data_IF_576544300845
#
_entry.id   IF_576544300845
#
_cell.length_a   1.000
_cell.length_b   1.000
_cell.length_c   1.000
_cell.angle_alpha   90.00
_cell.angle_beta   90.00
_cell.angle_gamma   90.00
#
_symmetry.space_group_name_H-M   'P 1'
#
loop_
_entity.id
_entity.type
_entity.pdbx_description
1 polymer ?
#
# COMPACT_ATOMS: atom_id res chain seq x y z
N UNK A 1 12.03 -30.96 -32.61
CA UNK A 1 13.28 -31.28 -31.99
C UNK A 1 13.91 -29.99 -31.76
N UNK A 2 13.85 -28.86 -32.48
CA UNK A 2 14.17 -27.94 -33.05
C UNK A 2 14.13 -26.88 -31.47
N UNK A 3 12.90 -26.64 -31.30
CA UNK A 3 12.88 -25.65 -29.78
C UNK A 3 13.22 -26.19 -28.89
N UNK A 4 13.30 -27.65 -28.21
CA UNK A 4 14.44 -27.85 -27.36
C UNK A 4 15.20 -27.32 -27.03
N UNK A 5 16.22 -27.32 -28.31
CA UNK A 5 17.22 -26.55 -28.37
C UNK A 5 17.79 -25.59 -28.99
N UNK A 6 16.47 -24.42 -29.17
CA UNK A 6 16.53 -23.00 -28.78
C UNK A 6 16.52 -22.91 -27.43
N UNK A 7 15.23 -23.13 -26.76
CA UNK A 7 14.99 -22.73 -25.12
C UNK A 7 16.08 -23.39 -24.44
N UNK A 8 16.73 -24.41 -24.36
CA UNK A 8 18.38 -24.73 -23.58
C UNK A 8 19.27 -23.73 -24.38
N UNK A 9 19.58 -22.52 -25.16
CA UNK A 9 20.19 -21.98 -25.84
C UNK A 9 20.00 -20.97 -25.42
N UNK A 10 19.04 -20.03 -24.61
CA UNK A 10 18.17 -18.92 -24.34
C UNK A 10 18.18 -19.30 -22.17
N UNK A 11 18.01 -20.17 -22.21
CA UNK A 11 18.18 -20.84 -20.86
C UNK A 11 19.59 -20.50 -20.42
N UNK A 12 20.31 -21.00 -20.82
CA UNK A 12 22.38 -20.87 -21.19
C UNK A 12 22.67 -19.49 -21.07
N UNK A 13 21.81 -18.71 -21.74
CA UNK A 13 22.12 -17.22 -21.82
C UNK A 13 21.73 -16.48 -20.97
N UNK A 14 20.63 -16.97 -20.18
CA UNK A 14 20.01 -16.55 -18.79
C UNK A 14 20.83 -16.54 -17.62
N UNK A 15 21.33 -17.62 -17.71
CA UNK A 15 22.38 -18.28 -16.78
C UNK A 15 23.43 -17.50 -16.69
N UNK A 16 24.04 -17.09 -17.97
CA UNK A 16 25.20 -16.21 -18.04
C UNK A 16 25.12 -14.76 -17.91
N UNK A 17 23.83 -14.47 -17.97
CA UNK A 17 23.45 -13.29 -18.11
C UNK A 17 23.18 -12.99 -16.22
N UNK A 18 22.37 -13.90 -15.56
CA UNK A 18 22.76 -14.12 -14.16
C UNK A 18 23.73 -14.17 -13.44
N UNK A 19 24.51 -14.70 -13.88
CA UNK A 19 25.37 -14.79 -13.06
C UNK A 19 26.64 -13.49 -12.94
N UNK A 20 26.91 -12.79 -14.54
CA UNK A 20 27.46 -11.77 -14.77
C UNK A 20 26.98 -10.68 -14.08
N UNK A 21 25.25 -10.69 -13.21
CA UNK A 21 25.04 -9.55 -12.57
C UNK A 21 24.98 -9.92 -11.43
N UNK A 22 25.17 -11.49 -10.93
CA UNK A 22 25.72 -11.48 -9.86
C UNK A 22 26.92 -11.04 -8.96
N UNK A 23 27.83 -11.22 -9.78
CA UNK A 23 29.54 -10.82 -9.96
C UNK A 23 29.38 -9.24 -9.89
N UNK A 24 28.96 -8.53 -10.35
CA UNK A 24 28.47 -7.20 -10.85
C UNK A 24 27.95 -6.51 -9.46
N UNK A 25 27.16 -7.13 -9.00
CA UNK A 25 26.01 -6.85 -7.36
C UNK A 25 27.62 -7.61 -6.68
N UNK A 26 28.30 -8.62 -6.21
CA UNK A 26 29.00 -8.95 -5.14
C UNK A 26 30.14 -7.66 -5.34
N UNK A 27 30.74 -7.06 -6.47
CA UNK A 27 31.73 -6.04 -6.60
C UNK A 27 31.19 -4.75 -5.86
N UNK A 28 29.81 -4.63 -6.35
CA UNK A 28 28.97 -3.32 -5.70
C UNK A 28 29.06 -3.40 -4.03
N UNK A 29 28.65 -4.17 -3.47
CA UNK A 29 28.11 -4.82 -2.55
C UNK A 29 30.04 -4.78 -1.75
N UNK A 30 31.11 -5.13 -2.20
CA UNK A 30 32.59 -4.89 -1.92
C UNK A 30 33.03 -3.69 -1.99
N UNK A 31 32.43 -2.71 -2.81
CA UNK A 31 32.63 -1.37 -2.93
C UNK A 31 32.01 -0.67 -1.71
N UNK A 32 30.68 -0.94 -1.15
CA UNK A 32 30.05 -0.34 -0.36
C UNK A 32 30.62 -0.41 1.06
N UNK A 33 30.78 -1.79 1.31
CA UNK A 33 31.97 -1.78 2.78
C UNK A 33 33.22 -1.65 2.28
N UNK A 34 34.08 -1.80 1.56
CA UNK A 34 34.83 -0.54 1.87
C UNK A 34 34.84 0.84 2.15
N UNK A 35 33.99 1.33 1.57
CA UNK A 35 33.30 2.98 1.82
C UNK A 35 32.93 2.41 2.95
N UNK A 36 32.12 1.86 3.99
CA UNK A 36 31.50 2.02 5.10
C UNK A 36 32.86 1.70 6.00
N UNK A 37 33.68 0.56 5.73
CA UNK A 37 34.80 0.55 6.64
C UNK A 37 35.84 1.89 6.43
N UNK A 38 36.29 2.32 5.33
CA UNK A 38 36.95 3.00 5.17
C UNK A 38 36.55 4.63 6.14
N UNK A 39 35.06 4.57 5.77
CA UNK A 39 34.11 6.10 6.42
C UNK A 39 33.95 5.99 7.83
N UNK A 40 33.95 4.86 8.68
CA UNK A 40 33.34 5.05 10.24
C UNK A 40 34.55 5.45 10.86
N UNK A 41 35.87 4.76 10.05
CA UNK A 41 37.34 5.59 11.19
C UNK A 41 38.31 6.15 10.54
N UNK A 42 37.59 7.34 9.57
CA UNK A 42 38.41 8.85 9.28
C UNK A 42 37.43 9.78 9.71
N UNK A 43 36.64 9.67 11.02
CA UNK A 43 35.68 10.84 11.55
C UNK A 43 36.07 10.78 13.18
N UNK A 44 36.74 10.30 13.36
CA UNK A 44 36.86 10.21 15.32
C UNK A 44 38.14 11.17 15.66
N UNK A 45 39.09 11.41 14.62
CA UNK A 45 39.98 12.56 15.03
C UNK A 45 40.36 13.64 13.88
N UNK A 46 39.85 15.00 13.75
CA UNK A 46 40.02 15.74 12.43
C UNK A 46 38.87 17.24 12.83
N UNK A 47 39.09 17.55 13.74
CA UNK A 47 37.83 19.17 13.57
C UNK A 47 38.15 20.13 12.54
N UNK A 48 37.88 19.82 11.33
CA UNK A 48 37.38 20.70 10.48
C UNK A 48 36.87 19.69 8.74
N UNK A 49 35.36 19.96 9.10
CA UNK A 49 34.81 18.88 8.46
C UNK A 49 34.50 19.54 6.42
N UNK A 50 35.18 19.69 5.80
CA UNK A 50 34.76 20.24 4.57
C UNK A 50 34.82 19.01 3.89
N UNK A 51 33.81 18.23 3.10
CA UNK A 51 33.53 17.20 2.09
C UNK A 51 34.65 17.56 0.65
N UNK A 52 35.31 16.59 0.53
CA UNK A 52 36.22 17.14 -1.05
C UNK A 52 35.31 17.65 -1.94
N UNK A 53 35.18 18.55 -2.48
CA UNK A 53 34.25 19.22 -3.68
C UNK A 53 33.99 18.35 -4.71
N UNK A 54 35.34 17.50 -5.15
CA UNK A 54 35.68 16.78 -6.06
C UNK A 54 34.59 15.44 -5.96
N UNK A 55 34.53 15.26 -4.69
CA UNK A 55 33.48 14.12 -4.23
C UNK A 55 31.77 14.32 -4.00
N UNK A 56 32.04 16.04 -4.60
CA UNK A 56 30.07 16.37 -4.50
C UNK A 56 30.16 16.07 -5.74
N UNK A 57 30.47 16.45 -6.68
CA UNK A 57 30.43 16.92 -7.98
C UNK A 57 30.77 15.36 -8.77
N UNK A 58 31.26 14.57 -8.19
CA UNK A 58 30.53 13.09 -8.63
C UNK A 58 29.61 12.52 -7.94
N UNK A 59 29.31 12.58 -6.88
CA UNK A 59 27.89 12.00 -6.53
C UNK A 59 26.52 12.74 -6.84
N UNK A 60 27.01 13.84 -7.09
CA UNK A 60 25.84 15.13 -8.32
C UNK A 60 25.99 14.05 -9.66
N UNK A 61 26.79 13.65 -10.69
CA UNK A 61 26.88 13.25 -11.26
C UNK A 61 26.38 12.01 -11.35
N UNK A 62 26.66 10.83 -10.42
CA UNK A 62 26.45 9.70 -10.56
C UNK A 62 24.65 9.56 -9.97
N UNK A 63 24.26 10.80 -9.48
CA UNK A 63 22.45 10.78 -9.41
C UNK A 63 22.02 11.09 -10.29
N UNK A 64 22.36 11.96 -11.14
CA UNK A 64 22.14 12.24 -12.57
C UNK A 64 22.00 11.45 -13.65
N UNK A 65 22.98 10.65 -13.29
CA UNK A 65 23.56 9.39 -14.04
C UNK A 65 22.47 8.23 -13.92
N UNK A 66 21.72 8.25 -12.76
CA UNK A 66 20.74 7.01 -11.90
C UNK A 66 19.48 7.33 -12.39
N UNK A 67 19.21 8.63 -12.43
CA UNK A 67 18.02 9.12 -12.61
C UNK A 67 17.78 9.28 -14.40
N UNK A 68 18.67 9.16 -14.94
CA UNK A 68 18.44 9.10 -16.62
C UNK A 68 18.40 7.71 -16.95
N UNK A 69 18.88 6.89 -16.14
CA UNK A 69 18.53 5.41 -16.44
C UNK A 69 17.37 4.76 -15.88
N UNK A 70 16.88 5.69 -14.68
CA UNK A 70 15.34 5.06 -14.12
C UNK A 70 14.67 5.86 -15.28
N UNK A 71 15.02 6.61 -15.98
CA UNK A 71 13.74 7.50 -16.68
C UNK A 71 13.81 6.48 -18.48
N UNK A 72 14.80 5.97 -18.59
CA UNK A 72 14.98 5.53 -20.26
C UNK A 72 14.15 3.78 -19.45
N UNK A 73 14.19 3.31 -18.40
CA UNK A 73 13.74 2.08 -17.64
C UNK A 73 12.40 2.29 -17.76
N UNK A 74 11.59 3.07 -17.69
CA UNK A 74 10.35 3.81 -17.19
C UNK A 74 9.79 3.66 -18.66
N UNK A 75 10.41 4.35 -19.83
CA UNK A 75 10.17 4.51 -21.07
C UNK A 75 10.05 3.45 -21.37
N UNK A 76 10.95 2.21 -21.42
CA UNK A 76 10.64 1.05 -22.10
C UNK A 76 9.58 -0.11 -21.01
N UNK A 77 9.96 0.36 -19.82
CA UNK A 77 8.62 -0.54 -19.31
C UNK A 77 7.38 0.16 -19.51
N UNK A 78 6.98 1.16 -20.24
CA UNK A 78 5.61 2.16 -20.92
C UNK A 78 5.27 1.32 -22.51
N UNK A 79 6.39 1.17 -22.99
CA UNK A 79 6.46 0.40 -24.04
C UNK A 79 5.78 -1.13 -24.29
N UNK A 80 6.26 -1.94 -23.28
CA UNK A 80 6.15 -3.24 -22.93
C UNK A 80 4.63 -3.22 -22.24
N UNK A 81 4.36 -2.78 -21.12
CA UNK A 81 2.89 -3.18 -20.90
C UNK A 81 1.86 -1.98 -22.28
N UNK A 82 2.21 -1.56 -23.04
CA UNK A 82 1.07 -1.07 -24.20
C UNK A 82 1.21 -2.22 -25.00
N UNK A 83 2.37 -3.02 -25.37
CA UNK A 83 2.64 -3.76 -26.24
C UNK A 83 1.50 -5.33 -25.85
N UNK A 84 1.43 -5.68 -24.07
CA UNK A 84 0.62 -6.07 -23.77
C UNK A 84 -0.70 -6.41 -23.97
N UNK A 85 -1.16 -4.52 -23.74
CA UNK A 85 -2.47 -4.53 -23.76
C UNK A 85 -2.60 -4.58 -25.04
N UNK A 86 -2.36 -4.09 -26.37
CA UNK A 86 -2.38 -4.52 -27.87
C UNK A 86 -2.86 -5.89 -27.61
N UNK A 87 -2.19 -6.68 -27.30
CA UNK A 87 -2.41 -8.38 -27.68
C UNK A 87 -3.84 -8.56 -26.88
N UNK A 88 -3.95 -7.62 -25.43
CA UNK A 88 -5.27 -8.62 -24.59
C UNK A 88 -6.35 -7.84 -25.30
N UNK A 89 -5.97 -6.71 -26.13
CA UNK A 89 -7.40 -6.18 -26.61
C UNK A 89 -7.71 -6.50 -27.76
N UNK A 90 -6.37 -7.58 -28.42
CA UNK A 90 -6.50 -7.96 -30.07
C UNK A 90 -7.67 -9.40 -29.70
N UNK A 91 -6.83 -10.25 -28.30
CA UNK A 91 -7.80 -11.34 -27.77
C UNK A 91 -9.41 -11.40 -27.70
N UNK A 92 -9.81 -10.29 -26.80
CA UNK A 92 -10.68 -9.90 -26.51
C UNK A 92 -11.71 -9.70 -27.92
N UNK A 93 -11.17 -8.96 -28.79
CA UNK A 93 -11.92 -8.10 -30.23
C UNK A 93 -12.25 -10.04 -31.15
N UNK A 94 -10.86 -11.10 -30.86
CA UNK A 94 -11.01 -12.43 -31.00
C UNK A 94 -11.81 -13.44 -30.87
N UNK A 95 -12.10 -13.11 -29.62
CA UNK A 95 -13.00 -13.47 -28.67
C UNK A 95 -14.45 -12.88 -28.84
N UNK A 96 -14.27 -11.87 -28.82
CA UNK A 96 -16.03 -11.08 -29.63
C UNK A 96 -16.30 -11.53 -30.64
N UNK A 97 -15.69 -11.18 -31.71
CA UNK A 97 -16.05 -11.97 -33.08
C UNK A 97 -15.99 -13.45 -33.23
N UNK A 98 -15.10 -14.16 -32.22
CA UNK A 98 -15.59 -15.27 -32.37
C UNK A 98 -16.97 -16.18 -31.65
N UNK A 99 -16.98 -15.39 -30.64
CA UNK A 99 -18.79 -15.24 -29.96
C UNK A 99 -19.65 -14.98 -30.88
N UNK A 100 -19.15 -13.93 -31.45
CA UNK A 100 -20.47 -13.17 -32.58
C UNK A 100 -21.00 -14.58 -33.79
N UNK A 101 -20.26 -15.40 -33.90
CA UNK A 101 -20.58 -16.20 -35.31
C UNK A 101 -21.33 -17.28 -34.93
N UNK A 102 -21.28 -17.72 -33.83
CA UNK A 102 -21.96 -18.85 -33.13
C UNK A 102 -23.11 -18.63 -32.22
N UNK A 103 -24.41 -18.49 -32.69
CA UNK A 103 -25.62 -18.62 -32.20
C UNK A 103 -26.31 -17.80 -31.55
N UNK A 104 -27.20 -16.94 -31.66
CA UNK A 104 -28.05 -16.44 -30.92
C UNK A 104 -27.15 -15.19 -30.20
N UNK A 105 -27.41 -13.52 -30.52
CA UNK A 105 -27.50 -12.33 -29.56
C UNK A 105 -28.14 -12.73 -28.34
N UNK A 106 -27.70 -12.22 -27.18
CA UNK A 106 -27.84 -12.26 -26.39
C UNK A 106 -28.04 -10.87 -25.93
N UNK A 107 -29.58 -10.93 -25.89
CA UNK A 107 -30.66 -9.38 -25.94
C UNK A 107 -30.85 -8.82 -24.52
N UNK A 108 -29.09 -8.30 -24.19
CA UNK A 108 -28.52 -7.00 -23.14
C UNK A 108 -29.54 -5.84 -23.43
N UNK A 109 -30.04 -5.14 -24.38
CA UNK A 109 -30.69 -4.00 -24.66
C UNK A 109 -32.39 -4.31 -24.01
N UNK A 110 -32.98 -5.05 -23.45
CA UNK A 110 -34.59 -4.93 -23.25
C UNK A 110 -35.13 -4.67 -21.79
N UNK A 111 -33.99 -4.34 -20.61
CA UNK A 111 -34.08 -4.30 -19.58
C UNK A 111 -33.79 -2.67 -19.03
N UNK A 112 -33.80 -1.80 -19.94
CA UNK A 112 -33.70 -0.20 -19.69
C UNK A 112 -34.86 0.94 -20.61
N UNK A 113 -36.07 1.04 -19.58
CA UNK A 113 -36.77 2.22 -19.89
C UNK A 113 -38.16 1.82 -20.73
N UNK A 114 -39.16 1.47 -20.38
CA UNK A 114 -40.58 1.38 -20.26
C UNK A 114 -40.93 2.42 -19.09
N UNK A 115 -41.23 3.86 -19.16
CA UNK A 115 -41.97 4.50 -18.33
C UNK A 115 -42.38 5.09 -19.39
N UNK A 116 -43.76 4.64 -19.24
CA UNK A 116 -45.03 5.14 -20.46
C UNK A 116 -45.44 6.43 -18.86
N UNK A 117 -44.94 7.78 -19.02
CA UNK A 117 -45.79 8.98 -19.25
C UNK A 117 -45.69 10.34 -20.05
N UNK A 118 -46.71 10.78 -20.32
CA UNK A 118 -46.94 12.31 -21.46
C UNK A 118 -46.17 13.23 -21.64
N UNK A 119 -45.81 13.04 -23.35
CA UNK A 119 -46.55 14.17 -24.27
C UNK A 119 -45.50 15.43 -23.29
N UNK A 120 -44.55 15.92 -24.08
CA UNK A 120 -44.21 17.17 -24.31
C UNK A 120 -43.03 17.45 -25.75
N UNK A 121 -43.40 18.55 -26.30
CA UNK A 121 -42.97 18.96 -27.47
C UNK A 121 -41.36 19.36 -27.83
N UNK A 122 -40.75 18.96 -28.18
CA UNK A 122 -39.42 18.90 -29.18
C UNK A 122 -39.28 21.13 -28.76
N UNK A 123 -38.31 21.66 -28.54
CA UNK A 123 -37.54 22.16 -29.69
C UNK A 123 -35.72 21.68 -29.08
N UNK A 124 -35.63 21.40 -30.78
CA UNK A 124 -34.00 21.15 -31.07
C UNK A 124 -33.21 22.25 -30.19
N UNK A 125 -31.71 21.93 -29.18
CA UNK A 125 -30.77 22.95 -28.59
C UNK A 125 -29.31 22.41 -29.24
N UNK A 126 -28.29 22.73 -30.05
CA UNK A 126 -26.99 22.69 -30.08
C UNK A 126 -26.32 22.43 -29.19
N UNK A 127 -25.97 21.16 -29.04
CA UNK A 127 -24.92 21.11 -28.10
C UNK A 127 -23.92 21.52 -27.77
N UNK A 128 -23.48 22.80 -27.49
CA UNK A 128 -22.10 23.23 -27.66
C UNK A 128 -21.00 22.52 -26.62
N UNK A 129 -19.67 22.17 -27.18
CA UNK A 129 -19.05 21.62 -26.56
C UNK A 129 -18.27 22.84 -25.37
N UNK A 130 -19.02 22.68 -23.58
CA UNK A 130 -18.87 23.33 -22.92
C UNK A 130 -17.27 22.70 -22.25
N UNK A 131 -16.71 23.51 -22.22
CA UNK A 131 -15.64 23.39 -21.27
C UNK A 131 -15.55 23.04 -19.33
N UNK A 132 -15.67 21.86 -19.22
CA UNK A 132 -15.71 21.77 -17.80
C UNK A 132 -14.48 22.16 -16.82
N UNK A 133 -14.33 23.54 -16.92
CA UNK A 133 -13.65 24.22 -15.90
C UNK A 133 -14.88 23.88 -14.63
N UNK A 134 -14.85 22.99 -13.82
CA UNK A 134 -15.28 23.05 -12.80
C UNK A 134 -14.35 23.57 -11.63
N UNK A 135 -14.58 24.56 -10.48
CA UNK A 135 -13.64 25.01 -9.63
C UNK A 135 -13.30 23.94 -8.61
N UNK A 136 -11.79 23.49 -8.84
CA UNK A 136 -11.15 23.01 -8.27
C UNK A 136 -11.69 22.52 -6.35
N UNK A 137 -11.95 24.13 -6.00
CA UNK A 137 -12.44 24.15 -4.77
C UNK A 137 -13.21 23.24 -4.27
N UNK A 138 -14.72 22.81 -5.56
CA UNK A 138 -15.59 21.43 -5.10
C UNK A 138 -15.24 20.22 -5.14
N UNK A 139 -13.94 20.01 -5.75
CA UNK A 139 -13.36 18.57 -5.62
C UNK A 139 -13.02 18.43 -4.12
N UNK A 140 -12.00 19.48 -3.27
CA UNK A 140 -11.70 19.14 -2.71
C UNK A 140 -12.66 19.38 -1.15
N UNK A 141 -13.60 19.80 -1.14
CA UNK A 141 -14.88 19.99 -0.20
C UNK A 141 -15.32 18.27 -0.36
N UNK A 142 -15.77 17.40 -1.95
CA UNK A 142 -15.98 16.27 -1.95
C UNK A 142 -14.63 15.27 -1.11
N UNK A 143 -13.34 15.41 -1.57
CA UNK A 143 -12.71 14.69 -0.73
C UNK A 143 -12.60 15.16 0.76
N UNK A 144 -12.56 15.91 1.14
CA UNK A 144 -13.01 16.44 2.68
C UNK A 144 -13.99 15.16 3.10
N UNK A 145 -15.15 15.59 2.96
CA UNK A 145 -15.95 14.86 3.46
C UNK A 145 -16.12 13.19 3.35
N UNK A 146 -15.48 13.23 1.99
CA UNK A 146 -14.85 11.74 2.06
C UNK A 146 -14.03 10.95 3.05
N UNK A 147 -13.02 11.68 3.19
CA UNK A 147 -12.31 11.42 4.79
C UNK A 147 -12.53 11.74 5.77
N UNK A 148 -13.70 12.67 6.16
CA UNK A 148 -14.53 12.53 7.57
C UNK A 148 -15.14 11.15 7.92
N UNK A 149 -15.72 10.81 6.73
CA UNK A 149 -16.60 9.87 6.33
C UNK A 149 -15.83 8.61 7.05
N UNK A 150 -14.53 8.27 6.33
CA UNK A 150 -13.67 6.96 6.82
C UNK A 150 -13.13 7.45 8.17
N UNK A 151 -12.67 8.43 8.82
CA UNK A 151 -11.80 8.80 10.10
C UNK A 151 -13.48 8.28 11.08
N UNK A 152 -14.36 8.88 11.05
CA UNK A 152 -15.71 8.60 11.53
C UNK A 152 -15.88 7.09 11.60
N UNK A 153 -16.14 6.01 10.76
CA UNK A 153 -15.80 4.90 11.06
C UNK A 153 -15.44 4.12 11.64
N UNK A 154 -13.90 4.30 11.51
CA UNK A 154 -12.47 3.76 12.56
C UNK A 154 -12.71 4.10 13.71
N UNK A 155 -13.46 5.21 14.02
CA UNK A 155 -13.28 5.54 16.04
C UNK A 155 -14.46 4.99 16.68
N UNK A 156 -15.83 4.17 15.89
CA UNK A 156 -16.74 3.50 16.82
C UNK A 156 -16.60 2.54 16.70
N UNK A 157 -15.55 1.96 16.16
CA UNK A 157 -15.56 0.05 16.30
C UNK A 157 -14.01 -0.20 17.21
N UNK A 158 -13.54 1.07 17.86
CA UNK A 158 -12.53 0.48 18.59
C UNK A 158 -12.79 1.27 20.42
N UNK A 159 -13.73 1.52 20.30
CA UNK A 159 -14.27 2.14 21.77
C UNK A 159 -14.73 1.10 22.44
N UNK A 160 -15.51 -0.34 22.45
CA UNK A 160 -15.62 -1.53 23.40
C UNK A 160 -14.84 -2.06 23.85
N UNK A 161 -13.50 -2.24 23.62
CA UNK A 161 -12.67 -3.45 23.72
C UNK A 161 -11.48 -3.08 25.03
N UNK A 162 -11.60 -1.90 26.16
CA UNK A 162 -10.34 -1.41 26.64
C UNK A 162 -10.96 -0.62 28.24
N UNK A 163 -11.85 -1.84 28.54
CA UNK A 163 -11.75 -2.15 30.60
C UNK A 163 -12.38 -3.33 30.89
N UNK A 164 -11.23 -3.75 31.60
CA UNK A 164 -10.57 -4.79 32.08
C UNK A 164 -9.30 -4.83 32.94
N UNK A 165 -9.09 -4.35 33.91
CA UNK A 165 -8.11 -4.65 34.76
C UNK A 165 -7.63 -5.78 35.43
N UNK A 166 -6.36 -6.32 35.27
CA UNK A 166 -5.55 -6.37 35.85
C UNK A 166 -5.86 -7.29 37.70
N UNK A 167 -4.63 -8.26 38.11
CA UNK A 167 -4.86 -9.10 39.16
C UNK A 167 -5.57 -10.38 39.61
N UNK A 168 -4.69 -11.44 39.60
CA UNK A 168 -4.49 -11.98 40.59
C UNK A 168 -4.71 -12.35 41.91
N UNK A 169 -5.99 -13.75 41.75
CA UNK A 169 -5.82 -14.19 42.94
C UNK A 169 -6.49 -15.59 42.82
N UNK A 170 -5.84 -16.43 43.59
CA UNK A 170 -5.84 -17.90 43.50
C UNK A 170 -7.36 -18.41 44.44
N UNK A 171 -7.85 -19.57 43.94
CA UNK A 171 -8.91 -19.85 44.84
C UNK A 171 -10.44 -20.28 44.24
N UNK A 172 -9.78 -21.81 43.94
CA UNK A 172 -11.09 -22.88 44.72
C UNK A 172 -12.82 -22.53 44.15
N UNK A 173 -13.47 -23.35 43.54
CA UNK A 173 -14.37 -23.45 43.51
C UNK A 173 -15.60 -22.49 43.35
N UNK A 174 -16.00 -22.51 42.03
CA UNK A 174 -17.54 -22.04 41.58
C UNK A 174 -18.19 -22.85 40.51
N UNK A 175 -18.67 -23.73 40.77
CA UNK A 175 -19.21 -23.90 39.49
C UNK A 175 -20.19 -23.18 39.03
N UNK A 176 -19.84 -22.50 37.75
CA UNK A 176 -20.42 -21.54 36.48
C UNK A 176 -20.77 -22.88 35.27
N UNK A 177 -22.10 -22.73 35.22
CA UNK A 177 -23.25 -23.34 34.60
C UNK A 177 -22.53 -23.00 32.73
N UNK A 178 -21.47 -23.97 32.16
CA UNK A 178 -21.51 -24.07 31.05
C UNK A 178 -23.09 -24.11 30.83
N UNK A 179 -23.86 -23.56 29.89
CA UNK A 179 -25.01 -23.63 29.49
C UNK A 179 -25.20 -24.56 28.48
N UNK A 180 -24.92 -25.90 28.61
CA UNK A 180 -25.60 -27.31 27.99
C UNK A 180 -26.67 -26.54 26.65
N UNK A 181 -26.37 -25.97 25.62
CA UNK A 181 -27.17 -25.68 24.23
C UNK A 181 -27.07 -27.66 24.49
N UNK A 182 -28.54 -27.99 24.72
CA UNK A 182 -28.82 -29.68 23.88
C UNK A 182 -27.89 -29.84 22.46
N UNK A 183 -27.37 -30.64 22.73
CA UNK A 183 -26.67 -31.14 21.05
C UNK A 183 -28.12 -31.39 19.96
N UNK A 184 -28.61 -30.47 19.49
CA UNK A 184 -29.56 -30.48 18.68
C UNK A 184 -28.86 -31.50 17.48
N UNK A 185 -29.22 -32.92 17.62
CA UNK A 185 -28.33 -33.60 16.18
C UNK A 185 -28.41 -33.02 14.83
N UNK A 186 -27.35 -33.38 14.42
CA UNK A 186 -26.96 -32.63 12.99
C UNK A 186 -27.72 -33.79 11.57
N UNK A 187 -28.42 -33.93 12.33
CA UNK A 187 -29.51 -34.95 10.96
C UNK A 187 -30.72 -33.98 10.87
N UNK A 188 -31.03 -32.92 12.02
CA UNK A 188 -32.44 -32.57 11.88
C UNK A 188 -32.19 -30.82 10.92
N UNK A 189 -32.98 -31.54 9.46
CA UNK A 189 -32.83 -30.42 8.37
C UNK A 189 -34.11 -29.41 8.71
N UNK A 190 -33.71 -28.44 9.09
CA UNK A 190 -34.98 -27.55 9.15
C UNK A 190 -35.60 -27.22 7.82
N UNK A 191 -36.61 -26.96 7.90
CA UNK A 191 -37.27 -26.95 6.40
C UNK A 191 -37.58 -25.18 6.17
N UNK A 192 -37.21 -24.83 5.06
CA UNK A 192 -37.21 -23.33 4.56
C UNK A 192 -38.47 -22.43 4.26
N UNK A 193 -38.70 -21.51 5.24
CA UNK A 193 -39.76 -20.95 5.37
C UNK A 193 -40.19 -20.44 4.07
N UNK A 194 -41.51 -20.76 4.27
CA UNK A 194 -42.75 -20.35 2.87
C UNK A 194 -43.24 -18.96 2.59
N UNK A 195 -43.13 -18.62 1.28
CA UNK A 195 -42.69 -17.18 1.15
C UNK A 195 -44.10 -16.52 1.39
N UNK A 196 -44.63 -15.05 1.83
CA UNK A 196 -45.37 -14.64 1.87
C UNK A 196 -46.01 -13.57 1.06
N UNK A 197 -47.51 -13.37 0.90
CA UNK A 197 -48.01 -12.52 0.03
C UNK A 197 -47.64 -11.21 0.86
N UNK A 198 -46.79 -9.80 0.51
CA UNK A 198 -46.11 -9.16 1.12
C UNK A 198 -47.75 -7.86 0.82
N UNK A 199 -48.46 -7.96 -0.06
CA UNK A 199 -49.53 -7.14 -0.25
C UNK A 199 -50.72 -7.19 0.60
N UNK A 200 -50.89 -8.90 1.02
CA UNK A 200 -51.89 -9.09 2.11
C UNK A 200 -51.59 -8.82 3.20
N UNK A 201 -50.78 -9.11 3.86
CA UNK A 201 -50.00 -10.05 4.93
C UNK A 201 -49.98 -8.49 6.32
N UNK A 202 -50.80 -8.74 7.25
CA UNK A 202 -50.91 -8.22 8.33
C UNK A 202 -49.42 -7.87 9.21
N UNK A 203 -48.88 -6.50 9.71
CA UNK A 203 -47.94 -6.51 9.94
C UNK A 203 -47.53 -7.22 11.08
N UNK A 204 -48.14 -7.68 11.94
CA UNK A 204 -47.95 -8.95 12.96
C UNK A 204 -47.33 -10.15 12.31
N UNK A 205 -47.85 -10.90 11.03
CA UNK A 205 -47.90 -11.97 10.02
C UNK A 205 -46.47 -11.25 9.33
N UNK A 206 -46.07 -10.03 8.80
CA UNK A 206 -44.74 -9.96 8.02
C UNK A 206 -43.35 -10.09 9.21
N UNK A 207 -43.59 -9.44 10.80
CA UNK A 207 -42.56 -9.75 12.34
C UNK A 207 -42.36 -11.44 12.43
N UNK A 208 -43.64 -12.29 12.68
CA UNK A 208 -43.14 -13.21 12.07
C UNK A 208 -42.58 -14.05 11.00
N UNK A 209 -42.59 -13.42 10.31
CA UNK A 209 -41.94 -13.79 9.00
C UNK A 209 -40.72 -14.06 8.96
N UNK A 210 -40.38 -12.68 9.42
CA UNK A 210 -38.85 -12.16 9.52
C UNK A 210 -37.96 -12.64 10.80
N UNK A 211 -39.12 -12.95 11.90
CA UNK A 211 -38.23 -13.91 13.14
C UNK A 211 -38.07 -15.33 12.38
N UNK A 212 -38.94 -16.12 11.89
CA UNK A 212 -38.82 -17.81 11.29
C UNK A 212 -37.30 -17.53 9.95
N UNK A 213 -37.47 -16.30 9.16
CA UNK A 213 -36.37 -16.01 8.65
C UNK A 213 -35.27 -16.04 9.16
N UNK A 214 -34.58 -14.98 9.93
CA UNK A 214 -33.63 -15.05 10.68
C UNK A 214 -33.18 -16.12 11.68
N UNK A 215 -34.08 -17.15 12.31
CA UNK A 215 -33.59 -18.21 12.79
C UNK A 215 -33.37 -18.99 11.53
N UNK A 216 -33.75 -19.19 10.56
CA UNK A 216 -33.18 -20.45 9.49
C UNK A 216 -32.33 -19.87 8.78
N UNK A 217 -31.92 -18.46 8.71
CA UNK A 217 -30.64 -17.96 8.62
C UNK A 217 -29.46 -18.36 9.61
N UNK A 218 -30.10 -18.25 10.62
CA UNK A 218 -28.91 -18.45 11.61
C UNK A 218 -28.59 -19.81 11.99
N UNK A 219 -29.39 -20.54 11.79
CA UNK A 219 -29.26 -22.35 11.46
C UNK A 219 -28.63 -22.86 10.25
N UNK A 220 -28.55 -22.14 8.64
CA UNK A 220 -27.76 -21.81 7.98
C UNK A 220 -26.50 -22.07 8.10
N UNK A 221 -25.87 -20.50 8.87
CA UNK A 221 -24.86 -19.94 9.25
C UNK A 221 -24.25 -20.73 10.20
N UNK A 222 -24.79 -21.40 11.35
CA UNK A 222 -24.54 -22.85 12.07
C UNK A 222 -23.75 -24.03 11.22
N UNK A 223 -24.59 -24.17 10.43
CA UNK A 223 -24.61 -25.52 9.36
C UNK A 223 -23.68 -25.32 8.73
N UNK A 224 -23.41 -23.73 8.06
CA UNK A 224 -22.43 -23.98 7.06
C UNK A 224 -20.57 -23.95 7.81
N UNK A 225 -20.73 -23.40 9.25
CA UNK A 225 -19.52 -23.11 10.35
C UNK A 225 -19.10 -25.01 10.57
N UNK A 226 -19.90 -25.31 10.59
CA UNK A 226 -20.15 -26.89 11.03
C UNK A 226 -19.70 -27.64 10.01
N UNK A 227 -20.18 -27.69 8.80
CA UNK A 227 -19.59 -27.92 7.53
C UNK A 227 -18.32 -27.98 7.33
N UNK A 228 -17.73 -26.71 7.12
CA UNK A 228 -16.63 -26.00 7.05
C UNK A 228 -15.33 -26.15 8.35
N UNK A 229 -15.84 -26.90 9.85
CA UNK A 229 -15.40 -26.93 10.59
C UNK A 229 -14.53 -28.57 10.33
N UNK A 230 -16.11 -29.62 9.65
CA UNK A 230 -15.87 -30.73 9.62
C UNK A 230 -15.00 -30.88 8.23
N UNK A 231 -14.83 -30.21 6.93
CA UNK A 231 -14.34 -29.97 5.82
C UNK A 231 -12.76 -29.52 6.18
N UNK A 232 -12.02 -29.98 7.67
CA UNK A 232 -10.44 -30.29 7.64
C UNK A 232 -10.66 -30.84 6.26
N UNK A 233 -9.84 -30.77 5.02
CA UNK A 233 -8.97 -31.07 4.75
C UNK A 233 -8.65 -32.49 4.81
N UNK A 234 -8.61 -33.55 4.30
CA UNK A 234 -8.75 -34.81 4.78
C UNK A 234 -6.61 -34.70 5.25
N UNK A 235 -6.54 -34.87 6.28
CA UNK A 235 -5.34 -35.15 6.51
C UNK A 235 -4.23 -36.28 6.34
N UNK A 236 -5.41 -37.28 5.61
CA UNK A 236 -4.44 -38.20 5.20
C UNK A 236 -3.85 -38.06 3.77
N UNK A 237 -2.67 -37.35 3.95
CA UNK A 237 -2.13 -37.16 2.92
C UNK A 237 -1.82 -38.78 2.29
N UNK A 238 -1.86 -40.02 2.82
CA UNK A 238 -1.81 -40.99 2.28
C UNK A 238 -2.85 -41.47 1.12
N UNK A 239 -3.98 -40.94 1.32
CA UNK A 239 -5.10 -41.27 0.12
C UNK A 239 -4.86 -40.42 -1.11
N UNK A 240 -3.73 -39.28 -0.92
CA UNK A 240 -3.16 -38.27 -2.38
C UNK A 240 -2.67 -38.81 -2.79
N UNK A 241 -1.84 -40.30 -2.40
CA UNK A 241 -0.71 -40.70 -2.72
C UNK A 241 -1.64 -41.94 -4.08
N UNK A 242 -2.69 -42.29 -4.16
CA UNK A 242 -3.50 -42.56 -5.09
C UNK A 242 -4.26 -41.69 -5.96
N UNK A 243 -4.16 -40.24 -5.63
CA UNK A 243 -4.31 -39.53 -6.72
C UNK A 243 -4.02 -39.88 -8.04
N UNK A 244 -4.71 -39.51 -9.02
CA UNK A 244 -4.45 -39.27 -10.86
C UNK A 244 -3.25 -38.23 -10.56
N UNK A 245 -2.25 -38.46 -11.36
CA UNK A 245 -1.11 -38.22 -11.59
C UNK A 245 -1.07 -36.29 -11.88
N UNK A 246 -2.32 -36.28 -13.00
CA UNK A 246 -2.72 -35.33 -13.40
C UNK A 246 -3.22 -34.12 -12.67
N UNK A 247 -3.81 -34.52 -11.10
CA UNK A 247 -4.11 -33.75 -10.29
C UNK A 247 -3.16 -33.35 -9.24
N UNK A 248 -1.92 -34.30 -9.44
CA UNK A 248 -0.54 -34.11 -8.48
C UNK A 248 0.23 -32.98 -9.09
N UNK A 249 -0.14 -33.15 -10.49
CA UNK A 249 1.20 -31.97 -11.25
C UNK A 249 -0.01 -30.58 -11.22
N UNK A 250 -1.24 -30.58 -10.94
CA UNK A 250 -2.08 -29.38 -11.02
C UNK A 250 -1.87 -28.53 -9.67
N UNK A 251 -1.34 -29.70 -8.60
CA UNK A 251 -1.50 -29.13 -7.21
C UNK A 251 0.18 -28.61 -7.35
N UNK A 252 1.13 -29.31 -7.58
CA UNK A 252 2.56 -29.00 -7.76
C UNK A 252 2.50 -27.10 -8.56
N UNK A 253 1.84 -27.71 -9.62
CA UNK A 253 1.94 -26.34 -10.34
C UNK A 253 1.11 -24.79 -10.06
N UNK A 254 0.45 -25.06 -9.02
CA UNK A 254 -0.73 -23.96 -7.95
C UNK A 254 0.33 -23.60 -7.05
N UNK A 255 0.71 -24.53 -6.38
CA UNK A 255 1.70 -24.40 -5.75
C UNK A 255 3.29 -23.33 -6.06
N UNK A 256 3.82 -24.18 -6.77
CA UNK A 256 4.67 -23.22 -7.47
C UNK A 256 4.56 -21.65 -7.93
N UNK A 257 3.25 -21.58 -8.59
CA UNK A 257 2.31 -19.98 -8.60
C UNK A 257 2.12 -19.51 -7.03
N UNK A 258 1.40 -20.13 -6.31
CA UNK A 258 1.26 -19.38 -5.13
C UNK A 258 3.01 -19.42 -3.87
N UNK A 259 4.21 -19.88 -4.53
CA UNK A 259 5.22 -19.60 -3.97
C UNK A 259 6.07 -18.78 -4.67
N UNK A 260 5.67 -18.59 -5.53
CA UNK A 260 6.42 -17.32 -6.44
C UNK A 260 5.72 -15.99 -6.31
N UNK A 261 3.79 -15.83 -6.60
CA UNK A 261 3.40 -14.79 -5.95
C UNK A 261 3.56 -14.18 -4.41
N UNK A 262 3.89 -15.15 -3.60
CA UNK A 262 4.54 -14.88 -2.57
C UNK A 262 5.42 -14.22 -2.22
N UNK A 263 6.67 -14.93 -2.93
CA UNK A 263 8.19 -14.33 -3.08
C UNK A 263 7.92 -12.66 -3.99
N UNK A 264 7.22 -12.56 -4.93
CA UNK A 264 6.69 -11.49 -5.49
C UNK A 264 6.61 -10.33 -4.20
N UNK A 265 5.40 -10.74 -3.86
CA UNK A 265 4.74 -9.95 -2.95
C UNK A 265 5.75 -9.59 -1.50
N UNK A 266 6.45 -10.04 -1.45
CA UNK A 266 7.34 -10.43 -0.26
C UNK A 266 8.62 -8.85 -0.76
N UNK A 267 8.57 -9.00 -1.70
CA UNK A 267 9.78 -8.23 -2.32
C UNK A 267 9.36 -6.96 -2.99
N UNK A 268 8.14 -7.03 -3.39
CA UNK A 268 7.13 -5.52 -3.10
C UNK A 268 6.85 -4.82 -1.70
N UNK A 269 6.86 -5.61 -0.89
CA UNK A 269 6.68 -4.93 0.49
C UNK A 269 7.83 -4.72 0.92
N UNK A 270 9.30 -5.21 0.88
CA UNK A 270 10.66 -4.62 1.17
C UNK A 270 11.41 -3.66 0.70
N UNK A 271 10.25 -3.05 -0.95
CA UNK A 271 10.65 -2.20 -1.43
C UNK A 271 10.36 -0.98 -1.21
N UNK A 272 8.92 -0.99 -0.39
CA UNK A 272 7.95 -0.19 -0.23
C UNK A 272 8.46 0.13 0.97
N UNK A 273 8.64 -1.02 1.92
CA UNK A 273 9.55 -0.65 3.28
C UNK A 273 10.86 0.77 3.15
N UNK A 274 11.39 0.11 2.19
CA UNK A 274 12.58 0.90 1.63
C UNK A 274 12.13 2.32 1.29
N UNK A 275 11.40 2.19 0.39
CA UNK A 275 10.95 3.69 -0.12
C UNK A 275 10.41 4.51 0.86
N UNK A 276 9.48 4.37 2.23
CA UNK A 276 9.29 4.74 3.24
C UNK A 276 10.08 5.13 4.49
N UNK A 277 11.51 4.14 4.28
CA UNK A 277 12.31 4.73 5.21
C UNK A 277 13.06 6.28 4.57
N UNK A 278 13.04 5.93 3.16
CA UNK A 278 13.90 7.24 2.53
C UNK A 278 13.35 8.21 2.77
N UNK A 279 11.93 8.36 2.35
CA UNK A 279 11.15 9.57 2.47
C UNK A 279 10.80 10.14 4.11
N UNK A 280 10.63 9.06 5.00
CA UNK A 280 10.90 9.32 6.61
C UNK A 280 12.10 10.01 6.46
N UNK A 281 13.63 9.48 6.27
CA UNK A 281 14.61 9.88 6.36
C UNK A 281 14.71 11.75 5.86
N UNK A 282 14.13 11.92 4.97
CA UNK A 282 13.78 13.09 4.00
C UNK A 282 13.30 14.51 4.42
N UNK A 283 11.98 13.28 5.26
CA UNK A 283 10.97 14.44 6.20
C UNK A 283 11.94 14.98 7.26
N UNK A 284 12.35 14.18 8.08
CA UNK A 284 13.21 14.07 9.38
C UNK A 284 14.12 15.14 8.76
N UNK A 285 14.89 15.21 7.56
CA UNK A 285 15.94 15.86 7.56
C UNK A 285 15.73 17.48 6.73
N UNK A 286 14.10 17.84 6.96
CA UNK A 286 13.64 18.93 6.09
C UNK A 286 12.96 19.14 7.63
N UNK A 287 12.77 18.64 8.62
CA UNK A 287 11.89 19.31 10.02
C UNK A 287 13.37 19.94 10.75
N UNK A 288 14.64 19.03 10.50
CA UNK A 288 15.80 19.15 11.39
C UNK A 288 16.34 20.76 11.01
N UNK A 289 16.31 20.66 9.64
CA UNK A 289 16.71 22.27 8.74
C UNK A 289 15.86 23.18 9.02
N UNK A 290 14.28 23.17 9.15
CA UNK A 290 13.39 23.89 9.63
C UNK A 290 13.39 24.37 11.27
N UNK A 291 14.08 23.36 12.36
CA UNK A 291 14.25 23.27 13.07
C UNK A 291 15.27 24.63 13.45
N UNK A 292 15.99 24.27 12.68
CA UNK A 292 16.97 25.34 12.81
C UNK A 292 17.33 26.85 12.39
N UNK A 293 16.12 26.69 11.12
CA UNK A 293 16.41 27.99 10.71
C UNK A 293 15.10 28.71 11.74
N UNK A 294 14.10 28.32 12.21
CA UNK A 294 13.32 28.61 13.34
C UNK A 294 13.94 29.08 14.18
N UNK A 295 14.88 28.36 15.10
CA UNK A 295 15.87 28.70 16.20
C UNK A 295 17.12 29.82 15.73
N UNK A 296 17.66 29.98 14.54
CA UNK A 296 17.86 31.34 14.07
C UNK A 296 17.19 32.38 14.23
N UNK A 297 15.92 32.14 13.87
CA UNK A 297 14.93 33.53 13.74
C UNK A 297 14.53 33.62 15.68
N UNK A 298 14.93 32.94 16.53
CA UNK A 298 14.60 33.43 18.07
C UNK A 298 12.81 32.68 17.99
N UNK A 299 12.14 31.92 17.04
CA UNK A 299 10.99 31.35 17.19
C UNK A 299 10.78 29.55 17.45
N UNK A 300 12.07 29.35 18.41
CA UNK A 300 12.24 27.78 18.84
C UNK A 300 10.78 27.50 19.55
N UNK A 301 10.26 26.33 18.73
CA UNK A 301 8.87 26.19 19.58
C UNK A 301 9.15 25.22 20.78
N UNK A 302 10.20 25.09 21.26
CA UNK A 302 10.68 24.04 21.77
C UNK A 302 11.09 24.46 23.45
N UNK A 303 11.31 25.77 23.23
CA UNK A 303 11.78 27.19 23.88
C UNK A 303 10.21 27.64 25.09
N UNK A 304 9.98 26.20 25.88
CA UNK A 304 9.08 26.84 27.23
C UNK A 304 10.02 27.93 28.16
N UNK A 305 9.30 29.48 27.53
CA UNK A 305 9.74 30.67 28.01
C UNK A 305 10.19 30.77 29.64
N UNK A 306 10.16 29.75 30.60
CA UNK A 306 10.39 29.07 32.01
C UNK A 306 11.94 29.47 32.97
N UNK A 307 13.12 29.51 31.12
CA UNK A 307 14.31 29.38 31.90
C UNK A 307 14.93 31.07 31.90
N UNK A 308 14.49 31.82 32.69
CA UNK A 308 14.74 33.08 32.97
C UNK A 308 16.47 33.49 31.87
N UNK A 309 16.82 33.64 30.95
CA UNK A 309 17.99 33.73 30.31
C UNK A 309 18.68 34.92 30.69
N UNK A 310 19.37 34.76 32.17
CA UNK A 310 20.49 35.74 32.28
C UNK A 310 21.42 36.18 30.99
N UNK A 311 21.23 37.24 31.04
CA UNK A 311 21.83 37.57 28.93
C UNK A 311 23.17 38.03 29.97
N UNK A 312 24.16 36.87 30.33
CA UNK A 312 25.33 37.15 29.81
C UNK A 312 25.97 36.97 27.71
N UNK A 313 25.71 38.58 28.00
CA UNK A 313 26.63 39.39 26.24
C UNK A 313 27.69 38.66 26.70
N UNK A 314 28.47 37.29 26.12
CA UNK A 314 29.92 36.98 25.67
C UNK A 314 29.51 37.16 23.98
N UNK A 315 29.79 38.17 24.07
CA UNK A 315 30.12 38.74 22.25
C UNK A 315 30.90 37.88 21.82
N UNK A 316 31.24 36.70 22.03
CA UNK A 316 32.89 35.98 21.07
C UNK A 316 32.76 35.66 20.09
N UNK A 317 31.46 34.91 19.12
CA UNK A 317 31.44 33.73 18.08
C UNK A 317 30.64 34.64 16.60
N UNK A 318 29.66 35.98 17.14
CA UNK A 318 29.37 36.64 15.76
C UNK A 318 30.33 37.15 15.21
N UNK A 319 31.81 37.45 15.33
CA UNK A 319 32.56 38.84 14.62
C UNK A 319 33.59 37.46 13.83
N UNK A 320 33.47 36.34 13.95
CA UNK A 320 34.31 35.80 13.66
C UNK A 320 34.68 35.51 11.71
N UNK A 321 33.26 35.54 11.25
CA UNK A 321 32.91 35.82 9.59
C UNK A 321 33.15 36.72 9.22
N UNK A 322 32.63 37.70 10.28
CA UNK A 322 32.63 39.52 9.20
C UNK A 322 34.04 39.60 9.10
N UNK A 323 35.14 38.53 10.20
CA UNK A 323 36.77 39.16 9.74
C UNK A 323 37.18 37.99 8.97
N UNK A 324 36.71 37.29 8.53
CA UNK A 324 37.33 36.52 7.22
C UNK A 324 36.60 36.96 6.28
N UNK A 325 35.77 37.38 6.08
CA UNK A 325 35.23 38.32 4.72
C UNK A 325 35.71 39.49 4.60
N UNK A 326 36.66 40.57 5.59
CA UNK A 326 37.50 41.82 5.37
C UNK A 326 36.98 42.92 5.25
N UNK A 327 35.65 42.60 5.91
CA UNK A 327 34.50 44.23 6.24
C UNK A 327 34.54 44.69 7.37
N UNK A 328 35.97 44.01 8.35
CA UNK A 328 36.22 45.44 9.56
C UNK A 328 37.07 46.04 9.01
N UNK A 329 37.01 47.01 8.74
CA UNK A 329 37.64 48.72 8.41
C UNK A 329 38.47 48.58 9.59
N UNK A 330 39.89 48.56 9.50
CA UNK A 330 40.94 49.11 10.25
C UNK A 330 40.93 50.53 9.53
N UNK A 331 40.05 51.27 10.28
CA UNK A 331 39.80 52.47 10.20
C UNK A 331 40.06 53.38 11.49
N UNK A 332 40.96 53.13 12.40
CA UNK A 332 41.37 53.78 13.61
C UNK A 332 42.84 53.50 13.88
N UNK A 333 43.70 54.29 12.73
CA UNK A 333 44.91 55.06 13.37
C UNK A 333 45.39 56.24 12.60
N UNK A 334 43.89 57.46 12.96
CA UNK A 334 44.19 58.60 12.79
C UNK A 334 45.41 59.38 13.67
N UNK A 335 46.02 59.60 13.51
CA UNK A 335 46.46 61.27 14.05
C UNK A 335 46.65 61.04 15.95
N UNK A 336 47.98 61.17 16.45
CA UNK A 336 48.49 62.02 17.47
C UNK A 336 49.59 62.60 16.85
N UNK A 337 49.57 63.93 16.16
CA UNK A 337 51.02 64.61 16.50
C UNK A 337 51.12 65.36 17.61
N UNK A 338 52.04 65.71 18.40
CA UNK A 338 52.64 66.46 19.49
C UNK A 338 53.59 66.09 20.04
#
# INVERSE_FOLDING_TARGET
>A
MSNNKSLKSQLKEKDELVAALTERLELAAEQLDRFQRSGADQNVRGNGGGFDPQSIERQESLVDDLQQAVQQWNEMQAGVALGNLETQVSELHDLVSSNSSGLGQPTWQDSLIQTDDAQSEQPGGEVESGNNDEPAADQEERWASLKSHLMETDEEQLGTAAQRDTEETVGTDSASANSEQPATDPGETADPPEPIAEDEADVAVLQSAVSARDEYIGFLIRKLRHAKATTHLPTDWTEWEASPEELCRQVEELQSQLTETLRLSELEHSLERARLGREESRVRQMEETARKTLRQLGLDPDFDGDEEIELDRDSGTGNRWLKMLGICNDDDDVEDEE
#
